data_IF_389771291767
#
_entry.id   IF_389771291767
#
_cell.length_a   1.000
_cell.length_b   1.000
_cell.length_c   1.000
_cell.angle_alpha   90.00
_cell.angle_beta   90.00
_cell.angle_gamma   90.00
#
_symmetry.space_group_name_H-M   'P 1'
#
loop_
_entity.id
_entity.type
_entity.pdbx_description
1 polymer ?
#
# COMPACT_ATOMS: atom_id res chain seq x y z
N UNK A 1 0.28 19.34 2.54
CA UNK A 1 -0.54 19.27 2.06
C UNK A 1 -0.64 17.29 2.47
N UNK A 2 -2.39 17.36 2.52
CA UNK A 2 -2.66 16.37 3.54
C UNK A 2 -2.40 14.81 2.06
N UNK A 3 -1.73 14.27 2.63
CA UNK A 3 -2.06 12.65 2.29
C UNK A 3 -2.45 11.51 2.60
N UNK A 4 -3.51 11.35 2.23
CA UNK A 4 -4.06 10.69 2.66
C UNK A 4 -4.07 9.28 1.99
N UNK A 5 -3.81 8.17 3.62
CA UNK A 5 -3.40 6.29 3.64
C UNK A 5 -5.07 5.99 3.16
N UNK A 6 -5.06 5.03 2.49
CA UNK A 6 -6.64 4.54 2.80
C UNK A 6 -6.20 2.96 1.95
N UNK A 7 -6.43 1.79 3.36
CA UNK A 7 -6.50 0.72 2.63
C UNK A 7 -7.77 -0.01 2.10
N UNK A 8 -7.13 -0.47 0.83
CA UNK A 8 -8.57 -1.31 0.25
C UNK A 8 -8.82 -2.69 0.16
N UNK A 9 -8.02 -3.07 0.82
CA UNK A 9 -8.02 -4.53 1.62
C UNK A 9 -6.78 -5.06 2.08
N UNK A 10 -6.87 -6.58 2.66
CA UNK A 10 -5.24 -7.00 3.25
C UNK A 10 -4.29 -6.57 2.78
N UNK A 11 -4.20 -6.65 1.59
CA UNK A 11 -3.12 -6.85 0.73
C UNK A 11 -2.71 -5.43 -0.10
N UNK A 12 -3.57 -4.19 0.06
CA UNK A 12 -3.74 -2.95 -1.05
C UNK A 12 -4.12 -2.10 -0.10
N UNK A 13 -3.36 -0.87 -0.56
CA UNK A 13 -3.04 0.73 0.07
C UNK A 13 -3.28 1.22 -1.21
N UNK A 14 -4.10 2.35 -0.77
CA UNK A 14 -3.86 3.70 -1.86
C UNK A 14 -3.58 5.12 -1.13
N UNK A 15 -2.56 5.45 -1.68
CA UNK A 15 -2.35 6.85 -1.13
C UNK A 15 -2.76 7.94 -2.07
N UNK A 16 -3.11 9.28 -1.87
CA UNK A 16 -3.37 10.00 -2.47
C UNK A 16 -2.50 11.24 -1.95
N UNK A 17 -1.52 11.68 -2.92
CA UNK A 17 -0.67 13.25 -2.95
C UNK A 17 -0.33 13.67 -4.11
N UNK A 18 -0.63 15.28 -3.60
CA UNK A 18 -0.83 16.39 -4.72
C UNK A 18 -1.62 15.97 -5.94
N UNK A 19 -2.45 15.12 -5.89
CA UNK A 19 -3.73 14.57 -6.83
C UNK A 19 -3.47 13.27 -7.44
N UNK A 20 -2.45 12.91 -7.35
CA UNK A 20 -1.48 12.24 -7.95
C UNK A 20 -2.12 10.23 -7.31
N UNK A 21 -3.20 9.80 -7.70
CA UNK A 21 -2.80 8.13 -6.81
C UNK A 21 -1.64 7.22 -7.19
N UNK A 22 -1.22 6.48 -6.21
CA UNK A 22 -0.28 5.33 -6.00
C UNK A 22 -1.03 4.35 -5.48
N UNK A 23 -0.63 3.39 -5.85
CA UNK A 23 -1.52 2.00 -5.15
C UNK A 23 -0.13 0.90 -4.82
N UNK A 24 -0.29 0.64 -4.04
CA UNK A 24 0.50 -0.75 -3.39
C UNK A 24 0.09 -2.07 -2.85
N UNK A 25 0.59 -3.02 -3.91
CA UNK A 25 0.29 -4.17 -3.03
C UNK A 25 1.18 -5.11 -3.01
N UNK A 26 0.98 -5.70 -1.90
CA UNK A 26 1.68 -6.94 -1.24
C UNK A 26 1.88 -8.14 -2.43
N UNK A 27 2.68 -8.92 -2.60
CA UNK A 27 2.66 -10.17 -3.41
C UNK A 27 3.07 -10.67 -3.04
N UNK A 28 3.38 -11.04 -1.44
CA UNK A 28 3.94 -12.03 -0.92
C UNK A 28 5.57 -12.12 -0.82
N UNK A 29 6.30 -12.87 0.33
CA UNK A 29 7.70 -13.61 0.59
C UNK A 29 8.38 -11.69 0.40
N UNK A 30 7.95 -10.48 1.47
CA UNK A 30 8.23 -9.33 1.27
C UNK A 30 8.19 -8.73 0.13
N UNK A 31 7.52 -8.96 -1.13
CA UNK A 31 7.64 -8.40 -2.28
C UNK A 31 6.54 -7.14 -2.46
N UNK A 32 6.63 -5.83 -2.89
CA UNK A 32 5.79 -5.04 -3.00
C UNK A 32 6.07 -4.66 -4.34
N UNK A 33 4.30 -4.28 -4.78
CA UNK A 33 4.15 -3.26 -6.42
C UNK A 33 3.85 -2.15 -5.85
N UNK A 34 4.79 -1.09 -5.83
CA UNK A 34 4.05 0.14 -6.35
C UNK A 34 3.70 0.89 -7.92
N UNK A 35 2.22 0.95 -7.95
CA UNK A 35 2.15 1.38 -8.97
C UNK A 35 1.64 2.95 -8.89
N UNK A 36 2.03 3.75 -9.67
CA UNK A 36 1.78 5.59 -9.92
C UNK A 36 0.85 5.67 -11.23
N UNK A 37 -0.11 6.34 -10.69
CA UNK A 37 -0.68 6.68 -12.25
C UNK A 37 -1.82 8.08 -11.78
N UNK A 38 -2.04 9.04 -12.86
CA UNK A 38 -3.03 9.99 -12.83
C UNK A 38 -4.20 9.33 -12.95
N UNK A 39 -5.48 9.99 -12.30
CA UNK A 39 -6.87 9.88 -11.68
C UNK A 39 -7.61 10.33 -13.33
N UNK A 40 -6.85 9.69 -14.73
CA UNK A 40 -7.97 9.25 -15.49
C UNK A 40 -8.64 7.95 -16.10
N UNK A 41 -9.40 8.04 -16.45
CA UNK A 41 -10.22 6.73 -16.98
C UNK A 41 -9.73 6.02 -18.06
N UNK A 42 -9.13 6.97 -18.50
CA UNK A 42 -8.11 7.02 -19.64
C UNK A 42 -7.27 6.28 -20.33
N UNK A 43 -6.16 6.26 -18.52
CA UNK A 43 -4.86 4.91 -18.21
C UNK A 43 -5.10 3.89 -18.43
N UNK A 44 -6.30 3.55 -17.46
CA UNK A 44 -6.65 1.49 -17.72
C UNK A 44 -6.26 0.94 -18.99
N UNK A 45 -6.77 1.68 -19.82
CA UNK A 45 -6.94 0.96 -20.58
C UNK A 45 -5.42 1.15 -21.64
N UNK A 46 -4.58 2.21 -21.47
CA UNK A 46 -3.68 2.56 -22.46
C UNK A 46 -2.13 2.42 -21.76
N UNK A 47 -2.01 1.53 -20.64
CA UNK A 47 -0.90 0.99 -19.77
C UNK A 47 -0.20 2.34 -18.91
N UNK A 48 -0.80 3.38 -18.61
CA UNK A 48 0.07 4.51 -18.18
C UNK A 48 0.48 4.28 -16.50
N UNK A 49 0.17 3.12 -15.93
CA UNK A 49 0.54 2.89 -14.27
C UNK A 49 2.01 2.33 -14.62
N UNK A 50 3.08 3.52 -14.02
CA UNK A 50 4.42 3.34 -13.69
C UNK A 50 4.52 2.02 -12.33
N UNK A 51 4.80 0.89 -12.68
CA UNK A 51 5.09 -0.17 -11.89
C UNK A 51 5.83 -0.41 -11.37
N UNK A 52 6.26 0.04 -9.84
CA UNK A 52 7.85 -0.37 -9.48
C UNK A 52 7.84 -1.82 -8.47
N UNK A 53 8.52 -2.55 -8.62
CA UNK A 53 8.50 -3.50 -7.42
C UNK A 53 10.12 -3.45 -6.68
N UNK A 54 9.49 -3.74 -5.45
CA UNK A 54 10.59 -3.41 -4.69
C UNK A 54 10.58 -4.89 -3.59
N UNK A 55 11.82 -5.33 -3.08
CA UNK A 55 11.92 -6.79 -2.49
C UNK A 55 12.11 -6.83 -0.84
N UNK A 56 11.69 -5.68 -0.43
CA UNK A 56 11.29 -5.16 1.13
C UNK A 56 10.38 -3.75 1.05
N UNK A 57 9.69 -3.98 2.31
CA UNK A 57 8.77 -2.60 1.86
C UNK A 57 9.77 -1.50 3.01
N UNK A 58 10.79 -1.88 3.79
CA UNK A 58 12.01 -1.14 4.33
C UNK A 58 12.44 -0.25 2.82
N UNK A 59 13.06 -1.18 1.89
CA UNK A 59 13.39 -0.51 0.47
C UNK A 59 12.28 0.43 -0.01
N UNK A 60 11.17 0.51 0.10
CA UNK A 60 9.96 1.31 -0.48
C UNK A 60 9.94 2.38 0.44
N UNK A 61 9.86 2.12 2.01
CA UNK A 61 9.95 3.29 3.11
C UNK A 61 11.15 4.39 2.93
N UNK A 62 12.62 3.94 2.38
CA UNK A 62 13.61 4.65 2.55
C UNK A 62 13.31 5.69 1.35
N UNK A 63 12.55 5.20 -0.13
CA UNK A 63 12.40 6.34 -1.23
C UNK A 63 11.16 6.95 -1.50
N UNK A 64 9.95 6.21 -0.51
CA UNK A 64 8.65 6.98 -0.29
C UNK A 64 8.33 6.92 1.12
N UNK A 65 9.07 7.88 2.06
CA UNK A 65 8.59 8.43 3.32
C UNK A 65 7.46 7.92 3.97
N UNK A 66 6.16 8.87 3.00
CA UNK A 66 5.31 8.91 2.90
C UNK A 66 4.16 7.28 3.25
N UNK A 67 5.24 6.42 3.08
CA UNK A 67 4.34 5.12 3.21
C UNK A 67 4.96 4.32 4.74
N UNK A 68 5.70 5.56 5.58
CA UNK A 68 6.35 4.87 7.13
C UNK A 68 5.32 4.21 7.78
N UNK A 69 5.41 2.79 8.58
CA UNK A 69 4.25 2.66 9.60
C UNK A 69 3.16 1.90 8.89
N UNK A 70 2.95 1.74 7.81
CA UNK A 70 1.72 1.21 6.94
C UNK A 70 1.87 -0.32 7.18
N UNK A 71 2.93 -1.01 7.57
CA UNK A 71 3.16 -2.34 8.71
C UNK A 71 2.38 -2.91 9.55
N UNK A 72 2.34 -1.46 10.41
CA UNK A 72 1.23 -1.13 11.55
C UNK A 72 0.08 -1.31 11.41
N UNK A 73 -0.66 -0.74 9.62
CA UNK A 73 -1.90 -0.56 9.45
C UNK A 73 -2.34 -1.76 9.10
N UNK A 74 -1.76 -3.07 8.40
CA UNK A 74 -1.74 -4.08 7.90
C UNK A 74 -2.20 -4.97 9.38
N UNK A 75 -1.48 -5.05 10.97
CA UNK A 75 -0.97 -5.74 11.68
C UNK A 75 -2.74 -5.25 12.37
N UNK A 76 -3.11 -3.79 12.76
CA UNK A 76 -4.24 -3.36 13.22
C UNK A 76 -5.33 -3.70 13.15
N UNK A 77 -5.51 -4.24 11.46
CA UNK A 77 -6.66 -4.88 11.19
C UNK A 77 -7.25 -6.15 11.37
N UNK A 78 -6.02 -6.72 12.64
CA UNK A 78 -6.22 -8.17 13.02
C UNK A 78 -6.88 -7.70 14.66
N UNK A 79 -7.73 -7.59 15.46
CA UNK A 79 -7.65 -7.63 16.78
C UNK A 79 -7.33 -9.38 16.33
N UNK A 80 -6.04 -9.67 17.29
CA UNK A 80 -5.97 -10.92 17.91
C UNK A 80 -6.75 -11.21 18.77
N UNK A 81 -7.69 -11.96 18.66
CA UNK A 81 -8.78 -12.76 19.65
C UNK A 81 -8.15 -13.72 20.48
N UNK A 82 -6.62 -12.85 21.29
CA UNK A 82 -6.19 -14.04 22.26
C UNK A 82 -6.69 -13.70 23.28
N UNK A 83 -8.03 -14.67 23.70
CA UNK A 83 -8.88 -14.67 24.07
C UNK A 83 -9.96 -16.00 24.12
N UNK A 84 -8.65 -17.21 24.24
CA UNK A 84 -9.42 -18.69 24.29
C UNK A 84 -8.23 -19.33 25.16
N UNK A 85 -7.71 -18.66 26.42
CA UNK A 85 -7.52 -19.08 27.66
C UNK A 85 -9.01 -19.79 27.93
N UNK A 86 -8.60 -21.06 28.35
CA UNK A 86 -9.85 -21.57 29.57
C UNK A 86 -10.87 -22.18 29.07
N UNK A 87 -10.85 -23.70 28.60
CA UNK A 87 -11.68 -24.34 29.04
C UNK A 87 -10.66 -25.71 29.27
#
# INVERSE_FOLDING_TARGET
>A
MLSHIKQLDKNKFEIVQHGIPKRLTFLGRDEWMLSIGVNSIENIRSGKFKTIQYKSLELLECEYPEWKGISAIFTSGCPHVSGTALH
#
